data_IF_523617554470
#
_entry.id   IF_523617554470
#
_cell.length_a   1.000
_cell.length_b   1.000
_cell.length_c   1.000
_cell.angle_alpha   90.00
_cell.angle_beta   90.00
_cell.angle_gamma   90.00
#
_symmetry.space_group_name_H-M   'P 1'
#
loop_
_entity.id
_entity.type
_entity.pdbx_description
1 polymer ?
#
# COMPACT_ATOMS: atom_id res chain seq x y z
N UNK A 1 44.46 33.05 41.44
CA UNK A 1 44.35 31.71 40.40
C UNK A 1 42.70 31.89 39.72
N UNK A 2 42.92 31.45 38.90
CA UNK A 2 41.42 31.76 38.15
C UNK A 2 40.45 30.16 38.05
N UNK A 3 39.41 30.89 38.17
CA UNK A 3 38.36 29.28 37.98
C UNK A 3 36.95 30.47 37.50
N UNK A 4 37.23 30.45 35.88
CA UNK A 4 35.82 30.50 35.03
C UNK A 4 35.27 28.99 35.57
N UNK A 5 34.23 29.30 36.32
CA UNK A 5 33.10 28.10 35.82
C UNK A 5 31.96 28.27 35.08
N UNK A 6 32.18 27.50 33.85
CA UNK A 6 31.64 26.97 32.64
C UNK A 6 30.70 26.71 32.94
N UNK A 7 29.24 27.31 33.16
CA UNK A 7 28.24 26.87 32.93
C UNK A 7 27.57 25.97 31.97
N UNK A 8 27.62 24.86 31.50
CA UNK A 8 27.26 23.91 30.72
C UNK A 8 26.12 23.62 30.55
N UNK A 9 24.99 23.70 29.51
CA UNK A 9 24.22 23.34 29.12
C UNK A 9 22.82 23.92 29.36
N UNK A 10 21.79 24.37 28.19
CA UNK A 10 20.67 25.00 28.58
C UNK A 10 20.07 23.70 28.62
N UNK A 11 18.85 23.34 30.16
CA UNK A 11 18.02 22.66 30.08
C UNK A 11 16.49 23.51 29.29
N UNK A 12 16.00 23.15 28.43
CA UNK A 12 14.81 23.47 28.00
C UNK A 12 13.70 22.48 28.09
N UNK A 13 12.93 22.51 29.24
CA UNK A 13 11.87 21.97 29.38
C UNK A 13 10.52 22.72 28.62
N UNK A 14 10.24 21.53 27.74
CA UNK A 14 9.34 21.48 26.81
C UNK A 14 7.80 21.36 27.18
N UNK A 15 6.99 21.95 27.20
CA UNK A 15 5.52 21.71 27.39
C UNK A 15 4.92 20.89 26.65
N UNK A 16 5.20 19.28 27.14
CA UNK A 16 4.05 18.15 26.79
C UNK A 16 2.65 17.73 27.24
N UNK A 17 2.58 18.51 27.92
CA UNK A 17 1.21 18.38 28.51
C UNK A 17 0.00 18.64 27.89
N UNK A 18 0.27 19.37 26.50
CA UNK A 18 -0.84 19.56 25.50
C UNK A 18 -0.76 18.68 24.77
N UNK A 19 0.58 18.55 23.86
CA UNK A 19 0.63 16.91 23.69
C UNK A 19 -0.06 15.50 24.10
N UNK A 20 0.07 15.37 25.69
CA UNK A 20 -0.44 14.49 26.00
C UNK A 20 -1.77 14.01 26.20
N UNK A 21 -2.01 15.26 26.19
CA UNK A 21 -3.44 15.50 25.82
C UNK A 21 -4.41 15.29 24.99
N UNK A 22 -3.71 15.72 23.91
CA UNK A 22 -4.09 15.51 22.34
C UNK A 22 -4.49 13.82 22.08
N UNK A 23 -3.08 13.48 23.06
CA UNK A 23 -2.69 11.40 22.69
C UNK A 23 -3.88 11.26 23.32
N UNK A 24 -4.71 11.66 24.48
CA UNK A 24 -5.58 10.94 25.39
C UNK A 24 -6.87 11.09 25.33
N UNK A 25 -6.73 12.19 24.58
CA UNK A 25 -8.44 12.65 23.85
C UNK A 25 -8.68 11.83 22.35
N UNK A 26 -7.44 11.38 22.23
CA UNK A 26 -8.10 10.60 20.73
C UNK A 26 -8.25 9.25 21.42
N UNK A 27 -10.05 9.24 21.35
CA UNK A 27 -10.84 7.97 21.45
C UNK A 27 -9.98 7.08 20.58
N UNK A 28 -9.91 5.70 21.21
CA UNK A 28 -8.66 4.20 20.48
C UNK A 28 -10.08 4.56 19.01
N UNK A 29 -11.43 4.26 19.35
CA UNK A 29 -12.08 4.06 17.90
C UNK A 29 -11.69 5.21 17.36
N UNK A 30 -11.50 6.49 16.97
CA UNK A 30 -11.90 7.36 16.19
C UNK A 30 -10.42 7.41 15.44
N UNK A 31 -9.70 7.48 16.30
CA UNK A 31 -7.84 7.01 16.11
C UNK A 31 -7.61 6.05 15.66
N UNK A 32 -8.22 5.09 15.50
CA UNK A 32 -8.06 3.83 14.55
C UNK A 32 -8.62 3.61 13.62
N UNK A 33 -9.77 4.25 13.69
CA UNK A 33 -10.49 4.76 12.42
C UNK A 33 -9.54 5.25 11.18
N UNK A 34 -9.07 6.51 11.92
CA UNK A 34 -8.12 7.66 10.77
C UNK A 34 -6.99 6.79 10.12
N UNK A 35 -6.02 6.21 11.24
CA UNK A 35 -4.93 5.64 10.79
C UNK A 35 -5.42 4.29 9.85
N UNK A 36 -6.74 3.99 9.74
CA UNK A 36 -7.00 2.81 8.94
C UNK A 36 -7.17 3.49 7.68
N UNK A 37 -7.99 4.56 7.82
CA UNK A 37 -8.34 5.49 6.31
C UNK A 37 -6.33 6.03 5.63
N UNK A 38 -5.80 6.51 6.30
CA UNK A 38 -4.58 7.01 5.84
C UNK A 38 -4.19 6.10 4.87
N UNK A 39 -3.62 4.81 6.25
CA UNK A 39 -3.24 3.20 5.23
C UNK A 39 -4.03 3.03 4.46
N UNK A 40 -5.38 3.40 4.29
CA UNK A 40 -5.93 2.78 3.29
C UNK A 40 -5.23 3.85 1.85
N UNK A 41 -5.22 4.96 1.92
CA UNK A 41 -5.04 6.09 0.92
C UNK A 41 -3.80 5.87 0.53
N UNK A 42 -2.74 5.53 1.70
CA UNK A 42 -1.39 5.45 1.21
C UNK A 42 -1.19 4.04 0.15
N UNK A 43 -1.47 2.98 0.51
CA UNK A 43 -1.63 2.10 -0.26
C UNK A 43 -2.54 2.22 -1.25
N UNK A 44 -3.21 2.71 -1.91
CA UNK A 44 -3.70 2.72 -3.17
C UNK A 44 -3.09 3.98 -3.93
N UNK A 45 -2.49 4.69 -4.00
CA UNK A 45 -1.29 5.13 -4.52
C UNK A 45 -0.17 4.23 -5.35
N UNK A 46 0.54 3.44 -4.23
CA UNK A 46 1.07 2.28 -5.05
C UNK A 46 0.12 1.22 -5.82
N UNK A 47 -1.06 0.69 -5.22
CA UNK A 47 -2.10 0.11 -6.39
C UNK A 47 -2.29 1.09 -7.67
N UNK A 48 -2.60 2.42 -7.82
CA UNK A 48 -2.98 2.70 -8.78
C UNK A 48 -1.62 3.00 -9.83
N UNK A 49 -0.38 3.14 -9.24
CA UNK A 49 0.81 3.28 -10.36
C UNK A 49 0.90 1.44 -10.62
N UNK A 50 0.54 0.31 -9.92
CA UNK A 50 0.73 -0.94 -10.34
C UNK A 50 -0.33 -0.68 -11.72
N UNK A 51 -1.22 -0.77 -11.33
CA UNK A 51 -2.41 -0.56 -12.26
C UNK A 51 -1.90 0.04 -13.57
N UNK A 52 -1.15 1.51 -13.52
CA UNK A 52 -0.95 2.19 -14.68
C UNK A 52 0.42 1.14 -15.42
N UNK A 53 0.93 1.32 -14.71
CA UNK A 53 2.11 0.08 -15.12
C UNK A 53 2.03 -1.19 -15.83
N UNK A 54 0.61 -1.81 -15.66
CA UNK A 54 0.37 -2.97 -15.95
C UNK A 54 -0.47 -2.74 -17.46
N UNK A 55 -1.52 -1.69 -17.13
CA UNK A 55 -2.07 -1.06 -18.41
C UNK A 55 -1.24 -0.67 -20.02
N UNK A 56 -0.35 -0.15 -19.36
CA UNK A 56 0.93 0.50 -20.36
C UNK A 56 1.74 -0.92 -20.86
N UNK A 57 1.70 -1.57 -20.23
CA UNK A 57 2.35 -2.96 -20.97
C UNK A 57 1.26 -3.69 -21.74
N UNK A 58 0.39 -3.85 -21.00
CA UNK A 58 -1.02 -4.50 -21.78
C UNK A 58 -2.38 -3.85 -21.51
N UNK A 59 -2.59 -3.33 -22.53
CA UNK A 59 -3.57 -2.43 -22.57
C UNK A 59 -5.17 -3.18 -22.65
N UNK A 60 -4.77 -4.30 -23.20
CA UNK A 60 -6.30 -5.36 -22.51
C UNK A 60 -6.59 -5.54 -21.00
N UNK A 61 -5.49 -5.60 -20.16
CA UNK A 61 -6.08 -5.23 -18.86
C UNK A 61 -7.06 -4.63 -18.17
N UNK A 62 -6.85 -3.35 -18.84
CA UNK A 62 -8.24 -2.47 -18.76
C UNK A 62 -9.58 -2.81 -18.92
N UNK A 63 -9.63 -3.61 -20.07
CA UNK A 63 -10.97 -4.11 -20.39
C UNK A 63 -11.47 -5.24 -19.58
N UNK A 64 -12.95 -5.57 -19.56
CA UNK A 64 -13.97 -6.58 -18.71
C UNK A 64 -13.72 -7.31 -20.11
N UNK A 65 -13.76 -8.51 -19.76
CA UNK A 65 -13.34 -9.99 -20.40
C UNK A 65 -14.88 -10.54 -19.91
N UNK A 66 -15.53 -11.51 -20.62
CA UNK A 66 -16.68 -12.21 -20.75
C UNK A 66 -16.08 -14.14 -20.64
N UNK A 67 -16.16 -14.82 -20.32
CA UNK A 67 -15.71 -16.34 -20.13
C UNK A 67 -16.98 -17.17 -19.16
N UNK A 68 -17.08 -18.00 -20.25
CA UNK A 68 -18.22 -18.89 -19.70
C UNK A 68 -19.87 -18.38 -18.93
N UNK A 69 -20.17 -17.47 -20.19
CA UNK A 69 -20.82 -15.98 -19.34
C UNK A 69 -20.52 -15.64 -18.12
N UNK A 70 -19.57 -15.21 -17.56
CA UNK A 70 -19.12 -14.78 -16.62
C UNK A 70 -18.57 -13.43 -16.89
N UNK A 71 -19.41 -12.45 -16.39
CA UNK A 71 -18.42 -10.98 -17.07
C UNK A 71 -17.01 -10.67 -15.82
N UNK A 72 -16.39 -10.95 -16.28
CA UNK A 72 -15.07 -10.40 -15.16
C UNK A 72 -14.34 -8.89 -15.19
N UNK A 73 -14.59 -8.08 -14.35
CA UNK A 73 -13.96 -6.83 -14.37
C UNK A 73 -12.49 -6.76 -14.88
N UNK A 74 -12.12 -5.39 -14.98
CA UNK A 74 -10.52 -5.57 -16.09
C UNK A 74 -10.08 -5.80 -14.90
N UNK A 75 -8.22 -6.56 -15.81
CA UNK A 75 -7.35 -7.47 -14.60
C UNK A 75 -6.50 -6.48 -13.74
N UNK A 76 -6.61 -4.98 -14.18
CA UNK A 76 -5.93 -4.36 -13.21
C UNK A 76 -6.72 -4.00 -12.02
N UNK A 77 -7.81 -4.07 -11.72
CA UNK A 77 -8.71 -4.38 -10.40
C UNK A 77 -8.55 -5.50 -9.54
N UNK A 78 -7.88 -6.46 -10.47
CA UNK A 78 -7.24 -8.16 -9.43
C UNK A 78 -6.12 -7.92 -8.92
N UNK A 79 -5.64 -6.72 -8.51
CA UNK A 79 -4.27 -5.94 -7.70
C UNK A 79 -5.11 -5.74 -6.45
N UNK A 80 -5.19 -6.68 -5.17
CA UNK A 80 -5.15 -6.56 -3.90
C UNK A 80 -5.02 -5.35 -3.10
N UNK A 81 -5.74 -4.84 -2.09
CA UNK A 81 -5.40 -3.93 -1.25
C UNK A 81 -6.04 -4.44 0.33
N UNK A 82 -5.30 -4.91 1.58
CA UNK A 82 -5.68 -4.90 2.39
C UNK A 82 -5.55 -4.39 4.14
N UNK A 83 -6.28 -3.54 4.64
CA UNK A 83 -5.80 -2.90 6.02
C UNK A 83 -5.68 -3.88 6.94
N UNK A 84 -4.59 -4.28 7.94
CA UNK A 84 -5.16 -5.02 9.29
C UNK A 84 -6.12 -3.84 10.20
N UNK A 85 -6.27 -5.20 10.79
CA UNK A 85 -7.61 -5.31 11.89
C UNK A 85 -7.44 -3.81 12.82
N UNK A 86 -6.00 -4.41 13.40
CA UNK A 86 -4.86 -3.51 14.90
C UNK A 86 -4.94 -1.99 13.88
N UNK A 87 -4.88 -2.20 12.61
CA UNK A 87 -4.49 -0.51 11.93
C UNK A 87 -2.59 -0.63 12.25
N UNK A 88 -2.23 -1.93 12.41
CA UNK A 88 -0.71 -1.71 12.21
C UNK A 88 -0.08 -1.59 10.92
N UNK A 89 -0.59 -1.33 9.61
CA UNK A 89 -0.06 -1.66 8.24
C UNK A 89 -1.27 -2.09 7.70
N UNK A 90 -0.93 -2.03 6.39
CA UNK A 90 -1.75 -2.28 5.06
C UNK A 90 -0.58 -3.27 4.14
N UNK A 91 -1.30 -4.28 3.46
CA UNK A 91 -0.74 -4.89 2.11
C UNK A 91 -1.23 -4.89 0.99
N UNK A 92 -0.68 -5.35 -0.32
CA UNK A 92 -0.62 -5.19 -1.53
C UNK A 92 -0.29 -6.64 -1.83
N UNK A 93 -1.37 -7.77 -2.41
CA UNK A 93 -1.39 -8.27 -3.13
C UNK A 93 -1.35 -8.95 -4.79
N UNK A 94 -0.76 -9.91 -5.24
CA UNK A 94 -1.16 -10.11 -6.51
C UNK A 94 -2.06 -11.03 -6.55
N UNK A 95 -2.40 -11.67 -5.25
CA UNK A 95 -3.18 -13.18 -5.41
C UNK A 95 -4.41 -12.50 -4.52
N UNK A 96 -6.09 -13.11 -4.78
CA UNK A 96 -6.67 -12.86 -4.02
C UNK A 96 -7.40 -14.56 -3.95
N UNK A 97 -6.94 -14.89 -3.10
CA UNK A 97 -6.52 -16.40 -2.54
C UNK A 97 -8.14 -16.77 -2.22
N UNK A 98 -9.45 -15.55 -1.87
CA UNK A 98 -10.54 -15.81 -1.74
C UNK A 98 -11.42 -15.87 -2.32
N UNK A 99 -11.58 -15.44 -3.79
CA UNK A 99 -12.15 -15.71 -4.79
C UNK A 99 -11.81 -16.84 -5.89
N UNK A 100 -12.22 -17.88 -5.92
CA UNK A 100 -12.47 -18.87 -6.57
C UNK A 100 -11.80 -18.62 -8.19
N UNK A 101 -13.23 -18.07 -8.74
CA UNK A 101 -12.85 -17.33 -10.11
C UNK A 101 -12.09 -16.01 -10.40
N UNK A 102 -10.99 -15.99 -9.39
CA UNK A 102 -10.05 -14.48 -9.46
C UNK A 102 -9.10 -15.41 -10.23
N UNK A 103 -8.98 -13.78 -11.16
CA UNK A 103 -7.56 -13.72 -12.51
C UNK A 103 -6.49 -13.50 -11.68
N UNK A 104 -6.43 -13.16 -10.70
CA UNK A 104 -5.29 -12.61 -9.74
C UNK A 104 -3.74 -13.14 -9.84
N UNK A 105 -4.11 -14.54 -10.38
CA UNK A 105 -3.56 -15.67 -10.87
C UNK A 105 -2.52 -15.41 -11.57
N UNK A 106 -3.23 -14.47 -12.77
CA UNK A 106 -2.94 -14.02 -13.97
C UNK A 106 -0.90 -12.98 -13.59
N UNK A 107 -1.72 -12.24 -12.94
CA UNK A 107 -1.09 -10.97 -12.58
C UNK A 107 0.57 -11.90 -11.82
N UNK A 108 0.63 -12.75 -10.98
CA UNK A 108 1.56 -13.23 -10.23
C UNK A 108 2.41 -13.67 -11.60
N UNK A 109 1.87 -14.47 -12.83
CA UNK A 109 2.83 -14.73 -13.64
C UNK A 109 3.43 -13.15 -14.66
N UNK A 110 2.60 -12.64 -14.80
CA UNK A 110 2.92 -11.37 -15.46
C UNK A 110 4.18 -10.91 -14.79
N UNK A 111 3.96 -10.83 -13.52
CA UNK A 111 5.04 -10.07 -12.48
C UNK A 111 6.50 -10.83 -12.52
N UNK A 112 6.31 -12.44 -12.25
CA UNK A 112 7.91 -13.32 -12.43
C UNK A 112 8.49 -13.92 -12.84
N UNK A 113 7.31 -13.93 -14.45
CA UNK A 113 7.58 -15.01 -15.29
C UNK A 113 7.05 -16.25 -15.25
N UNK A 114 7.28 -16.74 -16.36
CA UNK A 114 7.58 -18.31 -16.50
C UNK A 114 8.80 -19.20 -17.04
N UNK A 115 9.30 -20.12 -16.51
CA UNK A 115 10.74 -20.50 -17.10
C UNK A 115 9.95 -21.17 -18.01
N UNK A 116 10.60 -22.21 -18.61
CA UNK A 116 10.10 -23.14 -20.36
C UNK A 116 9.43 -24.22 -19.61
N UNK A 117 8.56 -25.00 -19.55
CA UNK A 117 7.74 -25.98 -19.63
C UNK A 117 7.75 -26.98 -20.95
N UNK A 118 7.68 -27.95 -20.52
CA UNK A 118 7.18 -29.19 -21.47
C UNK A 118 6.00 -29.99 -20.98
N UNK A 119 5.34 -30.57 -21.43
CA UNK A 119 4.20 -31.32 -20.85
C UNK A 119 5.25 -32.72 -20.98
N UNK A 120 4.18 -34.13 -20.36
CA UNK A 120 5.02 -35.09 -20.05
C UNK A 120 5.37 -36.28 -21.86
N UNK A 121 4.65 -35.73 -22.49
CA UNK A 121 4.69 -35.87 -24.32
C UNK A 121 5.79 -34.78 -24.78
N UNK A 122 6.19 -34.16 -24.26
CA UNK A 122 7.44 -33.03 -24.84
C UNK A 122 6.85 -31.98 -25.16
N UNK A 123 5.46 -31.69 -25.54
CA UNK A 123 5.29 -30.68 -26.21
C UNK A 123 5.05 -28.91 -25.35
N UNK A 124 5.87 -28.39 -26.12
CA UNK A 124 6.58 -27.13 -25.13
C UNK A 124 5.11 -26.07 -24.94
N UNK A 125 5.15 -25.02 -23.64
CA UNK A 125 3.80 -24.85 -22.92
C UNK A 125 3.96 -23.18 -22.86
N UNK A 126 5.50 -22.69 -23.54
CA UNK A 126 6.13 -21.13 -23.82
C UNK A 126 6.46 -20.95 -22.27
N UNK A 127 7.37 -19.61 -22.26
CA UNK A 127 8.06 -19.28 -21.45
C UNK A 127 7.01 -17.93 -21.34
N UNK A 128 7.22 -17.10 -20.68
CA UNK A 128 6.96 -15.45 -20.54
C UNK A 128 8.20 -15.11 -19.47
N UNK A 129 8.73 -14.42 -20.36
CA UNK A 129 10.00 -12.80 -18.94
C UNK A 129 9.00 -12.63 -18.22
N UNK A 130 9.69 -12.04 -16.83
CA UNK A 130 9.35 -10.78 -15.73
C UNK A 130 9.08 -9.95 -16.51
N UNK A 131 8.24 -8.75 -16.03
CA UNK A 131 7.69 -7.52 -16.48
C UNK A 131 7.77 -6.50 -15.21
N UNK A 132 7.63 -7.20 -14.02
CA UNK A 132 7.94 -6.33 -12.75
C UNK A 132 7.11 -5.07 -12.69
N UNK A 133 5.95 -5.46 -13.40
CA UNK A 133 5.31 -4.14 -13.06
C UNK A 133 4.50 -3.74 -11.66
N UNK A 134 4.52 -4.18 -10.86
CA UNK A 134 4.24 -4.32 -9.59
C UNK A 134 5.52 -3.89 -8.72
N UNK A 135 6.50 -4.79 -8.78
CA UNK A 135 7.85 -4.54 -7.80
C UNK A 135 8.24 -3.13 -8.72
N UNK A 136 7.91 -2.06 -9.68
CA UNK A 136 8.59 -0.88 -10.20
C UNK A 136 7.54 -0.05 -10.05
N UNK A 137 6.28 -0.20 -8.95
CA UNK A 137 5.50 0.56 -9.02
C UNK A 137 5.44 0.68 -7.73
N UNK A 138 5.76 -0.19 -6.71
CA UNK A 138 6.35 -0.41 -5.63
C UNK A 138 7.45 0.63 -4.58
N UNK A 139 8.77 0.60 -5.42
CA UNK A 139 9.64 1.21 -5.97
C UNK A 139 9.84 2.61 -6.05
N UNK A 140 9.16 3.21 -6.80
CA UNK A 140 8.74 4.38 -7.37
C UNK A 140 8.30 5.10 -6.16
N UNK A 141 6.72 4.10 -5.98
CA UNK A 141 5.91 5.05 -5.16
C UNK A 141 5.75 5.08 -3.68
N UNK A 142 7.16 4.42 -3.21
CA UNK A 142 7.13 4.10 -1.80
C UNK A 142 7.41 5.32 -0.79
N UNK A 143 7.64 6.28 -1.86
CA UNK A 143 8.17 7.60 -0.89
C UNK A 143 7.11 9.04 -0.74
N UNK A 144 6.09 8.62 -2.16
CA UNK A 144 4.80 9.28 -2.15
C UNK A 144 4.13 8.94 -1.37
N UNK A 145 3.86 7.19 -1.14
CA UNK A 145 3.12 6.64 -0.15
C UNK A 145 3.25 6.85 1.41
N UNK A 146 4.37 7.32 1.58
CA UNK A 146 5.13 7.23 3.20
C UNK A 146 4.59 8.90 3.08
N UNK A 147 4.66 10.34 2.64
CA UNK A 147 4.82 11.07 2.62
C UNK A 147 3.12 11.36 2.78
N UNK A 148 2.39 10.99 1.62
CA UNK A 148 1.18 10.87 1.75
C UNK A 148 0.39 10.20 3.13
N UNK A 149 0.84 9.24 3.43
CA UNK A 149 0.44 8.52 5.33
C UNK A 149 0.79 9.33 6.35
N UNK A 150 1.93 10.36 6.54
CA UNK A 150 2.27 10.83 7.70
C UNK A 150 1.34 12.45 7.75
N UNK A 151 0.96 13.17 5.78
CA UNK A 151 0.02 14.35 5.97
C UNK A 151 -1.61 13.73 6.46
N UNK A 152 -2.08 12.39 5.76
CA UNK A 152 -3.33 12.07 6.12
C UNK A 152 -3.65 12.01 7.74
N UNK A 153 -2.58 11.29 8.19
CA UNK A 153 -2.36 10.72 9.54
C UNK A 153 -2.89 12.56 10.38
N UNK A 154 -1.83 13.34 10.18
CA UNK A 154 -2.11 14.81 10.89
C UNK A 154 -2.95 15.34 10.09
N UNK A 155 -3.52 15.45 9.38
CA UNK A 155 -5.22 16.40 9.01
C UNK A 155 -6.04 15.14 9.98
N UNK A 156 -6.02 13.86 9.60
CA UNK A 156 -7.10 13.33 10.66
C UNK A 156 -7.20 13.91 12.42
N UNK A 157 -5.82 14.05 12.53
CA UNK A 157 -5.72 14.33 13.94
C UNK A 157 -5.95 15.66 14.46
N UNK A 158 -5.52 16.99 13.42
CA UNK A 158 -6.23 18.28 13.55
C UNK A 158 -8.20 18.12 13.06
N UNK A 159 -8.25 17.24 12.45
CA UNK A 159 -10.05 17.13 12.21
C UNK A 159 -10.73 16.48 13.56
N UNK A 160 -9.91 15.68 14.37
CA UNK A 160 -10.47 15.12 15.66
C UNK A 160 -10.43 16.42 16.57
N UNK A 161 -9.21 16.88 16.86
CA UNK A 161 -9.11 17.88 17.68
C UNK A 161 -10.08 19.11 17.40
N UNK A 162 -9.99 19.67 16.07
CA UNK A 162 -11.21 20.93 16.12
C UNK A 162 -12.75 20.62 15.93
N UNK A 163 -13.10 19.40 16.11
CA UNK A 163 -14.58 18.88 16.12
C UNK A 163 -14.56 18.66 17.99
N UNK A 164 -13.83 18.79 18.85
CA UNK A 164 -14.03 19.18 20.14
C UNK A 164 -13.89 20.83 20.15
#
# INVERSE_FOLDING_TARGET
MSSKVTQAGYKVIVDVEKINRLLTQLNDKEAKKAIKAALRKSILVIRKGAQSNLVSLFPSANKSVTKGGIIHKPLKNDINIAVYRNASGARIDLLDKRKKDSRSYILRFIELGTTERATKKGANRGNMKAYNFFGDAVTAKKTEAESMLEQNIVDAIKKIVNKK
#
